data_IF_571642133916
#
_entry.id   IF_571642133916
#
_cell.length_a   1.000
_cell.length_b   1.000
_cell.length_c   1.000
_cell.angle_alpha   90.00
_cell.angle_beta   90.00
_cell.angle_gamma   90.00
#
_symmetry.space_group_name_H-M   'P 1'
#
loop_
_entity.id
_entity.type
_entity.pdbx_description
1 polymer ?
#
# COMPACT_ATOMS: atom_id res chain seq x y z
N UNK A 1 -26.69 -49.92 -24.00
CA UNK A 1 -27.32 -49.40 -25.78
C UNK A 1 -27.13 -47.59 -26.13
N UNK A 2 -27.07 -47.21 -27.27
CA UNK A 2 -27.17 -45.97 -27.57
C UNK A 2 -27.49 -45.15 -25.89
N UNK A 3 -28.99 -45.27 -25.97
CA UNK A 3 -29.42 -44.49 -24.74
C UNK A 3 -28.35 -44.41 -23.28
N UNK A 4 -27.74 -45.49 -23.19
CA UNK A 4 -26.57 -45.27 -21.81
C UNK A 4 -25.71 -44.46 -22.04
N UNK A 5 -24.81 -44.33 -23.47
CA UNK A 5 -23.98 -43.88 -23.72
C UNK A 5 -24.41 -41.95 -23.57
N UNK A 6 -25.29 -42.02 -24.14
CA UNK A 6 -26.07 -40.53 -24.35
C UNK A 6 -25.97 -40.06 -22.98
N UNK A 7 -26.59 -40.61 -21.90
CA UNK A 7 -26.64 -40.06 -20.78
C UNK A 7 -25.49 -39.78 -20.09
N UNK A 8 -24.48 -40.85 -20.23
CA UNK A 8 -23.09 -40.40 -19.52
C UNK A 8 -22.35 -39.56 -20.19
N UNK A 9 -22.66 -39.25 -21.62
CA UNK A 9 -22.34 -37.42 -22.01
C UNK A 9 -22.89 -36.53 -21.54
N UNK A 10 -24.20 -36.48 -20.93
CA UNK A 10 -25.03 -35.96 -20.67
C UNK A 10 -24.47 -35.09 -18.97
N UNK A 11 -23.98 -35.97 -18.37
CA UNK A 11 -23.24 -35.98 -17.12
C UNK A 11 -21.97 -35.56 -17.14
N UNK A 12 -21.23 -35.91 -18.09
CA UNK A 12 -19.83 -35.41 -17.87
C UNK A 12 -19.49 -33.91 -18.42
N UNK A 13 -20.89 -33.42 -19.45
CA UNK A 13 -21.08 -32.21 -19.92
C UNK A 13 -21.48 -31.30 -18.39
N UNK A 14 -22.01 -31.68 -17.94
CA UNK A 14 -22.39 -31.28 -16.72
C UNK A 14 -21.22 -31.05 -15.65
N UNK A 15 -20.42 -31.64 -15.42
CA UNK A 15 -19.01 -31.93 -14.75
C UNK A 15 -18.33 -30.62 -15.12
N UNK A 16 -17.83 -30.39 -16.63
CA UNK A 16 -17.06 -29.66 -17.21
C UNK A 16 -17.92 -28.61 -17.47
N UNK A 17 -19.35 -28.04 -17.49
CA UNK A 17 -19.89 -26.73 -17.35
C UNK A 17 -19.48 -26.60 -15.64
N UNK A 18 -19.29 -27.46 -14.80
CA UNK A 18 -19.26 -26.81 -13.63
C UNK A 18 -17.75 -26.16 -13.33
N UNK A 19 -16.69 -27.10 -13.71
CA UNK A 19 -15.44 -26.51 -13.88
C UNK A 19 -15.41 -25.36 -14.16
N UNK A 20 -15.56 -25.22 -15.61
CA UNK A 20 -15.52 -24.27 -16.09
C UNK A 20 -16.29 -22.78 -15.69
N UNK A 21 -17.38 -22.80 -15.30
CA UNK A 21 -17.88 -21.63 -14.23
C UNK A 21 -16.73 -21.36 -12.64
N UNK A 22 -16.56 -22.72 -12.12
CA UNK A 22 -15.57 -22.38 -11.41
C UNK A 22 -14.09 -21.76 -11.69
N UNK A 23 -12.94 -22.31 -12.59
CA UNK A 23 -12.46 -21.61 -13.21
C UNK A 23 -12.84 -20.35 -13.79
N UNK A 24 -13.46 -20.23 -14.19
CA UNK A 24 -13.51 -18.55 -14.69
C UNK A 24 -13.95 -17.78 -13.11
N UNK A 25 -14.79 -18.00 -12.17
CA UNK A 25 -15.28 -17.66 -10.69
C UNK A 25 -13.79 -17.16 -9.98
N UNK A 26 -12.44 -18.34 -10.14
CA UNK A 26 -11.77 -17.88 -9.75
C UNK A 26 -10.78 -17.08 -10.26
N UNK A 27 -10.66 -17.13 -11.72
CA UNK A 27 -10.21 -16.02 -12.54
C UNK A 27 -10.39 -14.80 -12.40
N UNK A 28 -11.84 -14.23 -12.34
CA UNK A 28 -12.64 -13.23 -11.77
C UNK A 28 -12.12 -12.74 -10.35
N UNK A 29 -12.07 -13.50 -9.59
CA UNK A 29 -11.85 -13.44 -8.40
C UNK A 29 -10.32 -13.00 -8.15
N UNK A 30 -9.29 -13.52 -8.57
CA UNK A 30 -7.63 -13.32 -8.74
C UNK A 30 -7.87 -11.97 -9.44
N UNK A 31 -8.50 -11.99 -10.54
CA UNK A 31 -8.01 -10.24 -11.31
C UNK A 31 -9.02 -9.28 -10.73
N UNK A 32 -10.07 -9.43 -9.61
CA UNK A 32 -10.84 -8.66 -8.41
C UNK A 32 -9.51 -8.15 -7.63
N UNK A 33 -8.67 -9.04 -6.86
CA UNK A 33 -8.05 -9.13 -6.29
C UNK A 33 -6.97 -8.31 -6.34
N UNK A 34 -6.07 -8.36 -7.61
CA UNK A 34 -5.08 -7.97 -8.07
C UNK A 34 -5.31 -6.14 -8.47
N UNK A 35 -6.49 -6.05 -9.28
CA UNK A 35 -7.13 -4.70 -9.23
C UNK A 35 -7.57 -3.88 -7.79
N UNK A 36 -7.80 -4.55 -6.61
CA UNK A 36 -8.08 -3.67 -5.49
C UNK A 36 -6.88 -3.57 -5.22
N UNK A 37 -6.08 -4.37 -4.98
CA UNK A 37 -4.28 -4.52 -4.23
C UNK A 37 -3.89 -3.48 -4.85
N UNK A 38 -3.58 -3.05 -6.56
CA UNK A 38 -2.92 -2.11 -7.46
C UNK A 38 -3.43 -0.82 -6.82
N UNK A 39 -5.14 -0.55 -6.54
CA UNK A 39 -5.37 0.72 -6.35
C UNK A 39 -4.91 0.99 -4.94
N UNK A 40 -5.29 0.47 -3.82
CA UNK A 40 -5.04 0.41 -2.52
C UNK A 40 -3.57 1.01 -2.11
N UNK A 41 -2.74 0.13 -2.92
CA UNK A 41 -1.24 0.35 -2.90
C UNK A 41 -0.83 1.74 -3.46
N UNK A 42 -1.42 2.33 -4.64
CA UNK A 42 -1.03 3.79 -5.55
C UNK A 42 -1.44 4.71 -4.13
N UNK A 43 -3.10 4.44 -3.73
CA UNK A 43 -3.59 5.53 -2.78
C UNK A 43 -3.05 5.51 -1.47
N UNK A 44 -2.30 3.95 -0.83
CA UNK A 44 -1.53 4.14 0.60
C UNK A 44 -0.02 4.65 0.22
N UNK A 45 0.36 5.08 -1.00
CA UNK A 45 1.60 5.24 -1.62
C UNK A 45 1.60 7.05 -1.44
N UNK A 46 0.35 7.58 -1.91
CA UNK A 46 0.22 8.43 -2.34
C UNK A 46 -0.18 9.27 -0.75
N UNK A 47 -0.87 8.68 -0.15
CA UNK A 47 -0.73 9.16 1.34
C UNK A 47 0.15 9.20 2.42
N UNK A 48 1.12 8.35 1.91
CA UNK A 48 2.76 8.31 2.77
C UNK A 48 3.18 9.82 2.52
N UNK A 49 3.31 10.12 0.79
CA UNK A 49 4.02 10.89 0.33
C UNK A 49 3.62 12.18 0.80
N UNK A 50 2.28 12.41 0.75
CA UNK A 50 1.46 13.90 1.67
C UNK A 50 2.41 13.33 3.11
N UNK A 51 2.14 12.73 3.66
CA UNK A 51 1.72 12.87 5.44
C UNK A 51 3.37 13.16 5.54
N UNK A 52 4.50 12.59 4.69
CA UNK A 52 5.72 12.67 4.77
C UNK A 52 6.08 13.92 4.67
N UNK A 53 6.06 14.69 3.49
CA UNK A 53 5.88 15.94 3.12
C UNK A 53 5.57 16.91 4.02
N UNK A 54 4.07 16.51 4.70
CA UNK A 54 3.83 17.76 5.87
C UNK A 54 4.49 17.58 6.75
N UNK A 55 5.76 16.31 7.18
CA UNK A 55 5.55 16.30 8.28
C UNK A 55 7.22 16.10 8.77
N UNK A 56 7.71 16.79 7.49
CA UNK A 56 8.96 17.19 6.59
C UNK A 56 9.28 18.46 7.51
N UNK A 57 8.22 19.57 7.08
CA UNK A 57 7.69 21.12 6.99
C UNK A 57 7.53 21.11 8.44
N UNK A 58 6.84 20.59 9.18
CA UNK A 58 6.40 20.37 10.60
C UNK A 58 7.77 19.95 11.67
N UNK A 59 8.86 19.14 10.98
CA UNK A 59 9.96 18.73 11.73
C UNK A 59 10.64 20.00 12.12
N UNK A 60 10.96 20.54 10.99
CA UNK A 60 11.57 21.54 10.74
C UNK A 60 11.47 23.06 11.36
N UNK A 61 10.09 23.13 11.51
CA UNK A 61 9.68 24.26 12.43
C UNK A 61 9.60 23.95 13.97
N UNK A 62 9.11 22.64 14.40
CA UNK A 62 9.46 22.26 15.84
C UNK A 62 10.49 22.73 16.14
N UNK A 63 12.18 22.01 15.16
CA UNK A 63 13.42 22.60 15.59
C UNK A 63 13.45 23.78 16.13
N UNK A 64 13.21 24.81 14.83
CA UNK A 64 12.74 26.27 15.04
C UNK A 64 12.66 26.89 16.43
N UNK A 65 11.35 26.25 16.43
CA UNK A 65 10.20 26.70 17.99
C UNK A 65 11.46 26.28 19.38
N UNK A 66 11.78 25.30 19.43
CA UNK A 66 12.36 24.27 20.35
C UNK A 66 14.28 25.44 20.80
N UNK A 67 14.13 25.85 19.72
CA UNK A 67 15.53 26.48 19.56
C UNK A 67 15.33 27.73 20.19
N UNK A 68 14.15 28.62 19.56
CA UNK A 68 13.44 29.69 20.39
C UNK A 68 12.87 29.30 21.77
N UNK A 69 12.92 28.66 22.20
CA UNK A 69 12.20 27.91 23.58
C UNK A 69 13.04 27.86 24.31
N UNK A 70 14.43 27.07 24.18
CA UNK A 70 15.32 26.98 24.91
C UNK A 70 16.30 28.07 24.94
N UNK A 71 16.38 29.00 23.68
CA UNK A 71 17.01 30.51 24.53
C UNK A 71 15.88 31.15 25.45
N UNK A 72 15.21 31.31 25.35
CA UNK A 72 13.78 32.44 26.28
C UNK A 72 14.29 31.31 27.83
N UNK A 73 14.34 29.88 27.56
CA UNK A 73 14.30 29.65 29.23
C UNK A 73 15.88 29.43 29.58
N UNK A 74 16.56 29.92 28.71
CA UNK A 74 18.23 30.56 29.54
C UNK A 74 18.33 31.73 30.10
N UNK A 75 17.50 32.73 28.97
CA UNK A 75 17.61 33.89 29.00
C UNK A 75 16.59 34.31 30.64
N UNK A 76 15.41 33.38 30.69
CA UNK A 76 14.97 33.58 31.91
C UNK A 76 15.77 33.39 33.25
N UNK A 77 16.18 31.81 32.99
CA UNK A 77 17.18 32.03 34.04
C UNK A 77 18.62 32.83 34.48
N UNK A 78 19.15 33.00 33.38
CA UNK A 78 19.96 34.28 33.45
C UNK A 78 19.34 35.82 33.98
N UNK A 79 18.14 36.17 33.97
CA UNK A 79 17.15 37.06 34.75
C UNK A 79 16.88 36.72 35.75
N UNK A 80 17.25 35.58 36.57
CA UNK A 80 16.90 35.19 37.88
C UNK A 80 15.54 34.88 38.34
N UNK A 81 15.03 34.05 37.05
CA UNK A 81 13.75 34.05 37.36
C UNK A 81 12.67 35.02 37.96
N UNK A 82 12.95 35.81 37.99
CA UNK A 82 12.04 36.87 38.24
C UNK A 82 12.91 37.58 39.61
N UNK A 83 13.83 36.83 40.10
CA UNK A 83 14.57 37.44 41.83
C UNK A 83 15.25 38.09 41.09
N UNK A 84 15.05 39.30 41.77
CA UNK A 84 16.55 40.91 41.59
C UNK A 84 17.35 40.49 41.93
N UNK A 85 17.82 39.92 42.97
CA UNK A 85 19.16 39.47 43.35
C UNK A 85 20.42 38.17 42.72
N UNK A 86 19.97 37.72 41.45
CA UNK A 86 20.42 36.87 40.77
C UNK A 86 21.12 36.82 39.75
N UNK A 87 20.89 38.18 38.60
CA UNK A 87 20.51 38.44 37.50
C UNK A 87 22.51 38.57 37.29
N UNK A 88 22.86 37.12 35.90
CA UNK A 88 24.28 37.09 35.80
C UNK A 88 23.98 37.79 34.30
N UNK A 89 24.90 39.33 33.80
CA UNK A 89 24.88 39.79 32.85
C UNK A 89 25.55 39.04 31.74
N UNK A 90 26.82 38.15 31.71
CA UNK A 90 27.60 37.57 31.17
C UNK A 90 26.83 36.08 30.59
N UNK A 91 25.93 35.44 31.42
CA UNK A 91 24.98 34.75 31.45
C UNK A 91 24.36 34.58 30.36
N UNK A 92 23.67 36.02 30.16
CA UNK A 92 22.59 36.31 29.50
C UNK A 92 23.24 37.15 27.91
N UNK A 93 23.98 37.51 27.90
CA UNK A 93 25.18 37.38 26.63
C UNK A 93 25.40 36.16 25.78
N UNK A 94 25.99 34.98 26.88
CA UNK A 94 26.05 34.17 26.24
C UNK A 94 24.59 33.35 25.88
N UNK A 95 23.33 33.92 26.53
CA UNK A 95 22.47 33.42 26.28
C UNK A 95 21.74 33.80 24.88
N UNK A 96 21.73 35.25 24.30
CA UNK A 96 21.40 35.66 23.52
C UNK A 96 22.41 35.58 22.42
N UNK A 97 23.42 34.91 22.50
CA UNK A 97 24.43 34.56 21.27
C UNK A 97 24.75 33.09 20.82
N UNK A 98 24.14 32.25 21.96
CA UNK A 98 23.92 30.76 21.73
C UNK A 98 23.53 30.34 20.52
N UNK A 99 24.00 29.81 18.86
CA UNK A 99 23.37 29.74 18.04
C UNK A 99 22.47 28.59 17.98
N UNK A 100 22.78 27.51 18.68
CA UNK A 100 22.40 26.26 18.25
C UNK A 100 21.94 25.67 19.88
N UNK A 101 20.61 24.78 19.59
CA UNK A 101 20.15 23.69 20.80
C UNK A 101 20.49 22.28 19.95
N UNK A 102 20.65 21.60 20.86
CA UNK A 102 20.45 20.04 20.46
C UNK A 102 18.90 19.33 20.33
N UNK A 103 19.00 19.63 18.74
CA UNK A 103 17.62 18.75 18.45
C UNK A 103 17.75 17.35 17.80
N UNK A 104 18.59 16.65 18.13
CA UNK A 104 18.04 15.09 17.67
C UNK A 104 17.50 14.17 18.36
N UNK A 105 16.66 14.49 19.29
CA UNK A 105 15.68 13.99 19.62
C UNK A 105 14.34 14.55 19.11
N UNK A 106 14.19 15.71 18.58
CA UNK A 106 13.34 15.73 17.41
C UNK A 106 13.22 15.18 15.88
N UNK A 107 14.77 14.21 15.70
CA UNK A 107 14.42 13.92 14.46
C UNK A 107 13.69 12.85 14.18
N UNK A 108 12.64 12.77 13.04
CA UNK A 108 11.52 12.28 12.52
C UNK A 108 12.35 10.90 11.98
N UNK A 109 12.06 9.91 12.00
CA UNK A 109 12.26 8.64 11.49
C UNK A 109 11.17 8.52 10.31
N UNK A 110 11.20 8.44 9.02
CA UNK A 110 11.19 8.38 7.94
C UNK A 110 11.48 6.86 7.16
N UNK A 111 10.24 6.41 7.48
CA UNK A 111 10.15 4.46 7.07
C UNK A 111 10.26 4.51 5.85
N UNK A 112 10.82 3.90 4.93
CA UNK A 112 11.08 3.42 3.46
C UNK A 112 9.29 2.78 2.96
N UNK A 113 8.95 3.21 1.64
CA UNK A 113 7.95 3.07 0.86
C UNK A 113 8.29 1.49 1.08
N UNK A 114 7.22 0.24 1.29
CA UNK A 114 8.36 -1.20 1.04
C UNK A 114 7.67 -1.16 -0.89
N UNK A 115 8.64 -1.83 -1.48
CA UNK A 115 8.46 -2.59 -2.47
C UNK A 115 6.92 -3.03 -2.76
N UNK A 116 6.05 -3.21 -4.09
CA UNK A 116 5.00 -2.98 -4.40
C UNK A 116 5.26 -4.39 -4.83
N UNK A 117 4.32 -5.37 -4.50
CA UNK A 117 4.21 -6.55 -4.70
C UNK A 117 3.61 -6.54 -5.98
N UNK A 118 4.22 -7.55 -6.97
CA UNK A 118 3.28 -8.32 -8.01
C UNK A 118 2.20 -9.07 -8.08
N UNK A 119 1.04 -8.47 -8.93
CA UNK A 119 0.15 -9.45 -8.68
C UNK A 119 -0.31 -9.88 -10.31
N UNK A 120 0.44 -11.20 -10.44
CA UNK A 120 -0.14 -12.24 -11.69
C UNK A 120 -1.62 -12.40 -12.25
N UNK A 121 -2.08 -11.83 -13.18
CA UNK A 121 -3.07 -11.96 -13.74
C UNK A 121 -3.29 -13.26 -14.18
N UNK A 122 -4.82 -14.08 -13.78
CA UNK A 122 -5.20 -15.19 -14.07
C UNK A 122 -4.65 -15.62 -15.61
N UNK A 123 -3.81 -16.59 -15.84
CA UNK A 123 -3.63 -16.72 -17.45
C UNK A 123 -4.65 -18.08 -17.77
N UNK A 124 -4.55 -18.93 -17.08
CA UNK A 124 -5.69 -20.33 -17.28
C UNK A 124 -7.09 -19.86 -16.58
N UNK A 125 -7.92 -19.88 -17.64
CA UNK A 125 -8.92 -20.23 -17.31
C UNK A 125 -10.18 -19.89 -18.58
N UNK A 126 -11.38 -20.06 -18.86
CA UNK A 126 -12.59 -20.57 -19.77
C UNK A 126 -11.74 -19.83 -21.13
N UNK A 127 -11.69 -20.96 -22.31
CA UNK A 127 -11.59 -20.08 -22.92
C UNK A 127 -9.73 -19.62 -23.53
N UNK A 128 -9.04 -19.38 -22.47
CA UNK A 128 -7.00 -19.34 -23.04
C UNK A 128 -6.85 -20.63 -23.83
N UNK A 129 -5.46 -20.46 -24.57
CA UNK A 129 -4.41 -21.77 -25.20
C UNK A 129 -3.87 -22.23 -23.92
N UNK A 130 -3.93 -22.04 -22.70
CA UNK A 130 -3.62 -22.39 -21.59
C UNK A 130 -4.67 -23.53 -20.82
N UNK A 131 -5.60 -23.51 -20.49
CA UNK A 131 -7.17 -24.04 -20.27
C UNK A 131 -7.31 -25.19 -21.29
N UNK A 132 -7.97 -24.51 -22.67
CA UNK A 132 -7.97 -25.23 -23.58
C UNK A 132 -6.72 -26.75 -23.71
N UNK A 133 -5.75 -26.38 -23.55
CA UNK A 133 -4.46 -28.01 -23.22
C UNK A 133 -4.73 -28.30 -22.23
N UNK A 134 -5.22 -27.60 -20.93
CA UNK A 134 -4.89 -28.51 -20.03
C UNK A 134 -6.04 -29.53 -19.77
N UNK A 135 -7.66 -28.55 -19.84
CA UNK A 135 -8.93 -29.42 -20.01
C UNK A 135 -9.64 -30.45 -21.15
N UNK A 136 -8.59 -29.93 -22.32
CA UNK A 136 -9.05 -30.60 -23.86
C UNK A 136 -8.01 -31.32 -24.27
N UNK A 137 -7.04 -32.21 -23.68
CA UNK A 137 -6.18 -32.93 -23.99
C UNK A 137 -6.05 -33.68 -25.43
N UNK A 138 -7.86 -34.48 -25.47
CA UNK A 138 -7.79 -35.31 -26.61
C UNK A 138 -9.34 -34.83 -27.10
N UNK A 139 -9.57 -34.04 -28.12
CA UNK A 139 -10.38 -33.06 -28.51
C UNK A 139 -11.80 -33.93 -28.81
N UNK A 140 -12.97 -33.89 -28.16
CA UNK A 140 -14.01 -34.53 -28.42
C UNK A 140 -14.66 -32.94 -29.23
N UNK A 141 -16.07 -33.09 -29.78
CA UNK A 141 -15.90 -31.91 -30.47
C UNK A 141 -16.08 -30.88 -30.00
N UNK A 142 -15.43 -30.14 -30.36
CA UNK A 142 -15.89 -28.55 -29.60
C UNK A 142 -16.97 -28.31 -29.10
N UNK A 143 -17.29 -28.29 -27.66
CA UNK A 143 -17.82 -27.38 -27.34
C UNK A 143 -17.76 -25.68 -27.35
N UNK A 144 -18.69 -25.28 -28.07
CA UNK A 144 -17.93 -23.80 -27.56
C UNK A 144 -17.95 -23.52 -26.17
N UNK A 145 -16.74 -23.00 -25.97
CA UNK A 145 -16.28 -22.55 -24.50
C UNK A 145 -16.71 -21.17 -24.61
N UNK A 146 -17.58 -21.54 -23.38
CA UNK A 146 -18.04 -19.98 -22.44
C UNK A 146 -16.78 -19.01 -22.09
N UNK A 147 -17.06 -17.46 -22.95
CA UNK A 147 -15.98 -16.90 -22.57
C UNK A 147 -16.22 -16.39 -21.38
N UNK A 148 -14.62 -16.35 -20.28
CA UNK A 148 -14.74 -15.73 -19.27
C UNK A 148 -14.24 -14.07 -19.22
N UNK A 149 -15.37 -13.33 -18.80
CA UNK A 149 -15.13 -12.40 -18.90
C UNK A 149 -14.53 -11.64 -17.03
N UNK A 150 -13.34 -11.29 -17.63
CA UNK A 150 -12.38 -10.63 -16.67
C UNK A 150 -12.84 -9.25 -16.35
N UNK A 151 -13.05 -8.90 -15.02
CA UNK A 151 -13.24 -7.43 -14.62
C UNK A 151 -12.04 -6.72 -15.14
N UNK A 152 -12.58 -5.81 -15.59
CA UNK A 152 -11.69 -4.56 -15.90
C UNK A 152 -11.51 -3.71 -14.64
N UNK A 153 -9.94 -2.92 -14.34
CA UNK A 153 -9.45 -2.11 -13.50
C UNK A 153 -10.35 -1.04 -13.57
N UNK A 154 -10.87 -0.27 -12.36
CA UNK A 154 -12.17 0.61 -12.00
C UNK A 154 -11.00 1.68 -11.40
N UNK A 155 -10.52 2.86 -12.74
CA UNK A 155 -9.86 3.77 -12.38
C UNK A 155 -10.36 5.12 -11.88
#
# INVERSE_FOLDING_TARGET
SLSTFTLKQDECKGYLDTIESNACSYAQGVKTACNAYDTCWSAAEAAYNDAKAATQEEEAAFKVHWRGAQRMKCVLTALGNGSATTADASVLEECITVTEYDTDHLDVTYPAVPEKDDCDDPTEYPCTEAYMTAVYPNRAPKVACTECVLPTAVW
#
